data_IF_786300598562
#
_entry.id   IF_786300598562
#
_cell.length_a   1.000
_cell.length_b   1.000
_cell.length_c   1.000
_cell.angle_alpha   90.00
_cell.angle_beta   90.00
_cell.angle_gamma   90.00
#
_symmetry.space_group_name_H-M   'P 1'
#
loop_
_entity.id
_entity.type
_entity.pdbx_description
1 polymer ?
#
# COMPACT_ATOMS: atom_id res chain seq x y z
N UNK A 1 -2.55 78.54 -20.40
CA UNK A 1 -2.60 78.23 -19.65
C UNK A 1 -2.62 76.88 -19.83
N UNK A 2 -1.73 76.30 -19.77
CA UNK A 2 -1.45 74.67 -19.74
C UNK A 2 -2.52 74.01 -20.00
N UNK A 3 -1.88 73.10 -20.97
CA UNK A 3 -2.77 71.37 -21.33
C UNK A 3 -1.92 70.83 -20.57
N UNK A 4 -2.86 69.92 -19.55
CA UNK A 4 -2.12 68.86 -18.75
C UNK A 4 -2.28 67.32 -19.49
N UNK A 5 -1.44 66.84 -20.32
CA UNK A 5 -1.05 65.43 -20.68
C UNK A 5 -1.53 64.24 -19.96
N UNK A 6 -1.99 63.60 -21.29
CA UNK A 6 -1.37 61.75 -20.95
C UNK A 6 -1.90 60.95 -20.01
N UNK A 7 -2.64 59.88 -20.79
CA UNK A 7 -2.57 58.52 -20.60
C UNK A 7 -2.66 57.44 -18.88
N UNK A 8 -3.21 56.68 -18.89
CA UNK A 8 -3.35 55.64 -18.53
C UNK A 8 -3.81 54.07 -18.89
N UNK A 9 -3.46 53.58 -19.57
CA UNK A 9 -3.14 51.92 -19.70
C UNK A 9 -3.98 50.97 -19.49
N UNK A 10 -3.46 50.31 -20.92
CA UNK A 10 -4.66 48.88 -20.70
C UNK A 10 -3.88 47.59 -19.83
N UNK A 11 -5.07 47.67 -18.96
CA UNK A 11 -4.74 46.20 -18.34
C UNK A 11 -4.80 44.93 -18.98
N UNK A 12 -4.10 44.55 -19.18
CA UNK A 12 -3.93 43.03 -19.85
C UNK A 12 -4.06 42.28 -18.78
N UNK A 13 -5.11 41.08 -18.92
CA UNK A 13 -5.23 40.35 -18.20
C UNK A 13 -4.62 39.06 -18.37
N UNK A 14 -3.72 38.65 -17.73
CA UNK A 14 -2.80 37.14 -17.74
C UNK A 14 -3.49 36.28 -16.97
N UNK A 15 -4.07 35.37 -17.44
CA UNK A 15 -4.89 34.27 -16.68
C UNK A 15 -3.54 33.17 -16.76
N UNK A 16 -2.90 33.18 -16.08
CA UNK A 16 -1.59 32.04 -15.93
C UNK A 16 -2.26 30.76 -15.27
N UNK A 17 -2.10 29.78 -16.15
CA UNK A 17 -2.78 28.32 -15.12
C UNK A 17 -2.20 27.70 -14.65
N UNK A 18 -2.15 27.34 -13.56
CA UNK A 18 -1.52 26.80 -12.48
C UNK A 18 -1.87 25.29 -12.99
N UNK A 19 -1.04 24.61 -13.67
CA UNK A 19 -1.10 23.14 -14.04
C UNK A 19 -0.38 22.55 -12.61
N UNK A 20 -1.19 22.00 -11.45
CA UNK A 20 -1.06 21.48 -10.39
C UNK A 20 -0.37 20.31 -11.10
N UNK A 21 1.40 20.05 -11.55
CA UNK A 21 1.81 18.50 -10.95
C UNK A 21 1.72 18.06 -9.63
N UNK A 22 0.88 17.30 -9.96
CA UNK A 22 0.56 16.36 -8.90
C UNK A 22 2.12 15.52 -9.06
N UNK A 23 2.55 15.31 -7.51
CA UNK A 23 4.04 14.34 -7.64
C UNK A 23 3.27 12.69 -7.91
N UNK A 24 3.92 12.14 -9.00
CA UNK A 24 4.05 10.48 -9.32
C UNK A 24 3.80 10.18 -7.62
N UNK A 25 2.81 9.79 -7.18
CA UNK A 25 2.97 8.75 -6.01
C UNK A 25 3.63 7.37 -6.59
N UNK A 26 4.39 7.36 -5.69
CA UNK A 26 5.18 5.95 -5.59
C UNK A 26 4.11 4.71 -5.68
N UNK A 27 4.49 4.10 -6.55
CA UNK A 27 3.31 3.32 -7.24
C UNK A 27 3.90 1.77 -7.29
N UNK A 28 4.76 1.06 -5.99
CA UNK A 28 5.28 -0.08 -5.92
C UNK A 28 3.49 -0.85 -5.64
N UNK A 29 3.82 -2.42 -6.63
CA UNK A 29 2.76 -3.25 -6.38
C UNK A 29 2.90 -4.16 -5.03
N UNK A 30 1.95 -4.67 -4.39
CA UNK A 30 1.57 -5.71 -3.95
C UNK A 30 2.30 -6.90 -4.34
N UNK A 31 3.06 -7.65 -3.02
CA UNK A 31 3.83 -8.83 -3.43
C UNK A 31 5.36 -8.61 -3.81
N UNK A 32 5.97 -10.06 -4.62
CA UNK A 32 7.06 -9.77 -5.18
C UNK A 32 7.17 -9.59 -6.62
N UNK A 33 8.09 -8.57 -6.52
CA UNK A 33 8.38 -8.48 -8.47
C UNK A 33 8.59 -9.63 -9.34
N UNK A 34 7.58 -9.67 -10.36
CA UNK A 34 7.89 -10.77 -11.31
C UNK A 34 9.54 -11.11 -11.43
N UNK A 35 9.70 -11.79 -12.33
CA UNK A 35 11.12 -12.05 -12.79
C UNK A 35 11.76 -11.05 -13.72
N UNK A 36 12.62 -10.12 -13.83
CA UNK A 36 12.37 -8.70 -14.35
C UNK A 36 12.06 -7.79 -14.37
N UNK A 37 10.59 -7.61 -13.84
CA UNK A 37 10.27 -6.76 -13.07
C UNK A 37 10.68 -5.59 -12.08
N UNK A 38 11.65 -6.01 -11.58
CA UNK A 38 12.66 -5.23 -10.67
C UNK A 38 12.75 -5.94 -8.95
N UNK A 39 12.54 -4.45 -8.09
CA UNK A 39 13.71 -5.45 -6.56
C UNK A 39 12.59 -5.79 -5.69
N UNK A 40 12.29 -6.91 -4.82
CA UNK A 40 11.13 -7.08 -4.42
C UNK A 40 12.12 -6.49 -3.18
N UNK A 41 10.54 -5.77 -2.36
CA UNK A 41 11.14 -5.14 -0.87
C UNK A 41 10.31 -6.01 0.39
N UNK A 42 11.47 -6.30 0.74
CA UNK A 42 10.37 -7.19 2.50
C UNK A 42 10.64 -6.00 3.52
N UNK A 43 9.69 -5.96 4.05
CA UNK A 43 9.67 -5.38 5.69
C UNK A 43 9.08 -6.21 6.57
N UNK A 44 9.59 -6.63 7.82
CA UNK A 44 9.33 -7.40 8.61
C UNK A 44 9.60 -6.66 9.80
N UNK A 45 8.45 -6.82 10.26
CA UNK A 45 7.92 -6.32 11.48
C UNK A 45 8.57 -6.55 13.14
N UNK A 46 8.71 -7.83 12.75
CA UNK A 46 9.73 -8.42 13.60
C UNK A 46 9.40 -8.56 15.14
N UNK A 47 10.11 -7.62 16.67
CA UNK A 47 9.54 -7.56 17.99
C UNK A 47 8.31 -6.64 17.78
N UNK A 48 7.59 -5.65 16.92
CA UNK A 48 6.97 -4.73 16.93
C UNK A 48 5.63 -5.60 16.82
N UNK A 49 5.83 -6.92 16.42
CA UNK A 49 4.59 -7.42 16.38
C UNK A 49 4.27 -8.36 14.84
N UNK A 50 3.01 -9.44 14.95
CA UNK A 50 3.29 -10.39 13.75
C UNK A 50 2.80 -9.26 12.67
N UNK A 51 3.54 -9.83 11.31
CA UNK A 51 3.31 -9.02 10.11
C UNK A 51 4.46 -8.97 9.00
N UNK A 52 4.21 -8.91 8.17
CA UNK A 52 5.28 -8.46 7.14
C UNK A 52 4.91 -7.42 6.25
N UNK A 53 5.34 -6.57 5.47
CA UNK A 53 4.80 -5.94 3.69
C UNK A 53 6.07 -6.79 3.07
N UNK A 54 5.60 -7.37 1.47
CA UNK A 54 6.19 -8.30 0.41
C UNK A 54 5.41 -6.65 -0.63
N UNK A 55 6.68 -5.93 -0.86
CA UNK A 55 6.14 -4.72 -2.27
C UNK A 55 6.83 -4.85 -3.36
N UNK A 56 6.55 -4.79 -4.00
CA UNK A 56 7.84 -4.89 -5.32
C UNK A 56 8.04 -3.08 -6.25
N UNK A 57 9.24 -2.60 -5.56
CA UNK A 57 9.83 -1.36 -6.43
C UNK A 57 10.11 -2.12 -7.92
N UNK A 58 9.47 -1.24 -9.14
CA UNK A 58 9.40 -1.56 -10.14
C UNK A 58 11.30 -1.13 -10.75
N UNK A 59 11.67 -1.96 -11.62
CA UNK A 59 12.40 -1.24 -12.74
C UNK A 59 14.03 -1.54 -11.46
N UNK A 60 14.99 -0.55 -11.49
CA UNK A 60 16.17 -0.08 -10.92
C UNK A 60 16.25 0.84 -9.48
N UNK A 61 15.72 0.53 -8.42
CA UNK A 61 16.45 1.80 -7.68
C UNK A 61 17.73 1.76 -7.64
N UNK A 62 17.77 3.15 -7.14
CA UNK A 62 19.02 3.79 -7.34
C UNK A 62 19.50 3.13 -5.53
N UNK A 63 19.01 2.99 -4.66
CA UNK A 63 19.61 2.40 -3.44
C UNK A 63 18.52 1.98 -2.52
N UNK A 64 18.61 1.25 -1.41
CA UNK A 64 17.57 0.74 -0.64
C UNK A 64 16.90 1.40 -0.04
N UNK A 65 16.85 2.60 0.08
CA UNK A 65 16.11 3.69 0.31
C UNK A 65 14.79 4.23 -0.50
N UNK A 66 15.69 4.23 -1.53
CA UNK A 66 14.71 4.29 -3.17
C UNK A 66 13.79 3.09 -3.58
N UNK A 67 14.51 2.25 -2.75
CA UNK A 67 13.24 0.91 -3.38
C UNK A 67 12.29 0.58 -2.24
N UNK A 68 12.76 1.17 -0.89
CA UNK A 68 11.63 1.28 -0.35
C UNK A 68 10.30 2.31 -0.61
N UNK A 69 10.84 3.70 -1.02
CA UNK A 69 9.86 4.70 -1.47
C UNK A 69 9.32 3.78 -2.70
N UNK A 70 9.76 3.70 -3.66
CA UNK A 70 9.33 3.07 -5.08
C UNK A 70 8.16 1.73 -4.84
N UNK A 71 8.73 1.00 -3.93
CA UNK A 71 8.07 0.01 -3.63
C UNK A 71 6.07 0.58 -2.68
N UNK A 72 6.36 1.90 -2.41
CA UNK A 72 5.08 2.64 -2.10
C UNK A 72 5.18 2.59 -0.44
N UNK A 73 6.21 1.90 0.43
CA UNK A 73 6.38 2.17 1.86
C UNK A 73 6.38 3.78 2.10
N UNK A 74 6.01 4.06 2.68
CA UNK A 74 6.75 5.56 3.74
C UNK A 74 7.80 4.83 4.90
N UNK A 75 8.81 5.49 4.15
CA UNK A 75 10.51 5.83 5.35
C UNK A 75 10.36 7.16 5.55
N UNK A 76 10.80 7.52 6.92
CA UNK A 76 11.13 8.69 7.63
C UNK A 76 12.30 8.56 8.43
N UNK A 77 13.08 8.71 8.07
CA UNK A 77 14.92 9.16 8.76
C UNK A 77 14.77 9.97 9.92
N UNK A 78 15.86 9.59 10.56
CA UNK A 78 16.09 10.74 11.87
C UNK A 78 16.26 11.87 11.58
N UNK A 79 16.46 12.76 12.79
CA UNK A 79 16.08 14.27 12.58
C UNK A 79 17.58 14.53 12.38
N UNK A 80 18.59 13.69 13.35
CA UNK A 80 19.71 14.14 13.28
C UNK A 80 20.28 14.25 11.71
N UNK A 81 20.30 12.58 10.84
CA UNK A 81 21.09 12.03 9.72
C UNK A 81 20.02 12.18 8.59
N UNK A 82 18.90 12.02 8.66
CA UNK A 82 17.69 12.32 7.60
C UNK A 82 17.33 10.80 7.27
N UNK A 83 17.58 10.19 6.09
CA UNK A 83 17.17 9.20 5.38
C UNK A 83 18.19 7.95 5.83
N UNK A 84 19.44 8.74 6.00
CA UNK A 84 21.42 8.17 6.33
C UNK A 84 20.37 7.16 7.42
N UNK A 85 19.43 7.29 8.11
CA UNK A 85 19.38 6.39 9.07
C UNK A 85 17.66 6.07 9.42
N UNK A 86 17.27 5.33 8.79
CA UNK A 86 16.16 4.76 8.69
C UNK A 86 15.56 4.92 9.89
N UNK A 87 14.38 5.99 10.41
CA UNK A 87 14.23 5.56 11.99
C UNK A 87 12.52 4.96 11.92
N UNK A 88 11.53 5.34 11.02
CA UNK A 88 10.57 4.57 10.79
C UNK A 88 10.15 4.39 9.33
N UNK A 89 9.56 3.29 9.23
CA UNK A 89 9.00 2.17 7.88
C UNK A 89 7.47 1.78 8.48
N UNK A 90 6.83 2.36 7.08
CA UNK A 90 5.70 2.04 7.56
C UNK A 90 4.92 2.70 8.98
N UNK A 91 5.47 4.19 9.35
CA UNK A 91 5.19 4.93 10.54
C UNK A 91 5.49 4.18 11.96
N UNK A 92 6.15 2.64 11.64
CA UNK A 92 6.58 1.51 12.47
C UNK A 92 8.44 1.72 12.69
N UNK A 93 8.69 2.07 13.87
CA UNK A 93 8.23 1.85 15.47
C UNK A 93 7.28 3.21 15.78
N UNK A 94 6.47 3.44 16.80
CA UNK A 94 5.98 4.47 17.54
C UNK A 94 6.71 5.07 18.28
N UNK A 95 6.48 6.56 18.44
CA UNK A 95 7.30 7.71 19.32
C UNK A 95 7.31 7.23 20.86
N UNK A 96 6.45 6.18 20.94
CA UNK A 96 6.98 5.74 22.92
C UNK A 96 7.95 4.38 22.33
N UNK A 97 8.48 3.70 21.34
CA UNK A 97 9.63 2.86 21.07
C UNK A 97 11.13 3.86 20.83
N UNK A 98 10.68 4.90 19.51
CA UNK A 98 12.17 5.42 19.15
C UNK A 98 11.26 7.03 18.62
N UNK A 99 12.09 8.19 19.32
CA UNK A 99 12.02 9.23 19.23
C UNK A 99 12.18 9.91 17.74
N UNK A 100 13.21 8.82 17.29
CA UNK A 100 13.70 9.31 16.28
C UNK A 100 14.80 10.86 16.25
N UNK A 101 15.23 10.89 17.29
CA UNK A 101 16.32 12.14 17.47
C UNK A 101 17.56 12.33 16.80
N UNK A 102 18.06 10.72 16.82
CA UNK A 102 19.15 10.80 16.16
C UNK A 102 19.58 9.31 15.61
N UNK A 103 20.67 8.41 16.12
CA UNK A 103 21.18 7.35 16.39
C UNK A 103 19.62 6.47 16.81
N UNK A 104 19.13 5.46 16.19
CA UNK A 104 18.44 4.36 16.85
C UNK A 104 18.99 3.55 18.32
N UNK A 105 18.57 3.44 19.29
CA UNK A 105 19.22 2.49 20.51
C UNK A 105 19.31 1.20 19.65
N UNK A 106 20.80 0.96 20.12
CA UNK A 106 21.26 -0.48 20.20
C UNK A 106 20.37 -1.63 20.86
N UNK A 107 19.26 -1.19 21.37
CA UNK A 107 18.21 -2.18 21.48
C UNK A 107 17.11 -1.78 21.01
N UNK A 108 16.51 -1.62 19.71
CA UNK A 108 15.70 -1.19 19.32
C UNK A 108 16.07 -0.78 17.93
N UNK A 109 16.27 -1.25 16.88
CA UNK A 109 16.31 -0.59 15.70
C UNK A 109 15.71 -1.70 14.30
N UNK A 110 15.63 -1.17 13.19
CA UNK A 110 15.83 -1.96 11.96
C UNK A 110 17.33 -2.05 11.00
N UNK A 111 17.02 -3.48 11.15
CA UNK A 111 18.52 -3.97 10.62
C UNK A 111 17.98 -4.21 8.65
N UNK A 112 19.21 -4.19 8.27
CA UNK A 112 19.15 -4.03 6.82
C UNK A 112 19.67 -5.39 5.92
N UNK A 113 18.95 -5.70 4.91
CA UNK A 113 19.52 -6.96 4.42
C UNK A 113 19.04 -7.05 2.81
N UNK A 114 19.82 -8.14 2.09
CA UNK A 114 19.98 -8.59 0.57
C UNK A 114 20.10 -9.63 0.27
N UNK A 115 19.51 -10.15 -0.33
CA UNK A 115 19.18 -11.45 -1.43
C UNK A 115 18.94 -11.56 -2.55
N UNK A 116 19.67 -12.69 -3.52
CA UNK A 116 18.94 -12.91 -4.73
C UNK A 116 17.83 -13.77 -4.75
N UNK A 117 16.86 -14.04 -5.32
CA UNK A 117 15.44 -14.26 -5.57
C UNK A 117 15.80 -15.92 -5.68
N UNK A 118 15.35 -16.62 -4.35
CA UNK A 118 15.31 -18.01 -3.76
C UNK A 118 16.44 -18.72 -3.12
N UNK A 119 17.35 -17.12 -2.68
CA UNK A 119 18.90 -17.35 -1.98
C UNK A 119 18.30 -17.34 -0.60
N UNK A 120 19.43 -16.59 0.35
CA UNK A 120 19.75 -17.06 1.43
C UNK A 120 19.79 -15.31 1.80
N UNK A 121 18.85 -14.26 2.59
CA UNK A 121 19.37 -13.65 3.19
C UNK A 121 20.76 -13.22 4.04
N UNK A 122 21.42 -12.04 3.21
CA UNK A 122 22.74 -11.76 3.90
C UNK A 122 22.62 -10.43 4.42
N UNK A 123 23.42 -10.32 5.81
CA UNK A 123 22.79 -8.90 6.32
C UNK A 123 23.57 -7.93 5.45
N UNK A 124 23.59 -6.41 5.21
CA UNK A 124 24.36 -5.47 4.63
C UNK A 124 25.21 -4.93 5.24
N UNK A 125 26.19 -4.39 5.26
CA UNK A 125 27.69 -3.78 6.33
C UNK A 125 27.59 -2.68 5.60
N UNK A 126 26.65 -2.02 4.37
CA UNK A 126 26.34 -0.58 3.96
C UNK A 126 25.19 -0.11 4.21
N UNK A 127 24.93 0.87 4.35
CA UNK A 127 23.92 1.36 4.56
C UNK A 127 22.61 2.07 3.27
N UNK A 128 21.08 1.73 3.77
CA UNK A 128 20.58 1.68 2.81
C UNK A 128 20.57 2.94 1.71
N UNK A 129 21.30 3.75 2.19
CA UNK A 129 21.47 5.15 0.73
C UNK A 129 22.54 4.79 0.18
N UNK A 130 23.54 4.15 0.27
CA UNK A 130 24.51 3.73 -0.44
C UNK A 130 24.72 1.90 -1.19
N UNK A 131 24.09 1.06 -0.56
CA UNK A 131 23.89 0.02 -0.97
C UNK A 131 23.21 0.05 -1.90
N UNK A 132 23.67 -0.91 -3.23
CA UNK A 132 22.88 -0.98 -4.55
C UNK A 132 21.73 -2.25 -5.03
N UNK A 133 21.05 -2.06 -4.87
CA UNK A 133 20.18 -3.32 -5.37
C UNK A 133 20.13 -4.17 -6.27
N UNK A 134 20.69 -5.10 -6.02
CA UNK A 134 20.75 -6.45 -7.13
C UNK A 134 19.37 -6.48 -8.08
N UNK A 135 19.87 -6.26 -9.04
CA UNK A 135 18.76 -6.07 -10.23
C UNK A 135 17.98 -7.57 -9.47
N UNK A 136 16.79 -7.48 -10.09
CA UNK A 136 15.62 -8.84 -9.49
C UNK A 136 15.52 -9.04 -8.15
N UNK A 137 16.74 -8.50 -7.07
CA UNK A 137 17.08 -9.05 -5.90
C UNK A 137 16.01 -8.93 -4.82
N UNK A 138 16.24 -8.87 -3.86
CA UNK A 138 15.42 -8.59 -2.68
C UNK A 138 16.22 -8.04 -1.85
N UNK A 139 15.40 -6.57 -1.43
CA UNK A 139 15.95 -5.95 -0.33
C UNK A 139 15.08 -5.70 1.00
N UNK A 140 15.44 -6.23 2.14
CA UNK A 140 14.96 -6.31 3.71
C UNK A 140 14.89 -5.80 4.52
N UNK A 141 14.32 -5.41 5.64
CA UNK A 141 14.39 -4.59 6.68
C UNK A 141 13.52 -5.11 7.70
N UNK A 142 14.21 -5.53 9.39
CA UNK A 142 14.02 -6.35 9.66
C UNK A 142 14.47 -5.83 11.38
N UNK A 143 12.78 -5.86 11.74
CA UNK A 143 13.14 -5.08 13.28
C UNK A 143 13.45 -5.53 14.51
N UNK A 144 14.14 -5.38 15.07
CA UNK A 144 14.68 -6.23 16.70
C UNK A 144 14.95 -5.20 17.77
N UNK A 145 14.25 -5.80 18.75
CA UNK A 145 14.98 -5.50 20.25
C UNK A 145 16.22 -6.19 20.82
N UNK A 146 17.62 -6.60 20.38
CA UNK A 146 18.13 -7.03 20.98
C UNK A 146 18.35 -6.87 22.58
N UNK A 147 18.74 -8.16 23.11
CA UNK A 147 18.54 -8.49 24.65
C UNK A 147 19.91 -7.54 25.45
N UNK A 148 21.11 -8.10 24.24
CA UNK A 148 22.29 -7.76 24.26
C UNK A 148 23.09 -7.57 23.18
N UNK A 149 24.50 -6.47 23.03
CA UNK A 149 25.38 -6.63 22.13
C UNK A 149 26.15 -7.61 21.04
N UNK A 150 25.84 -8.95 21.94
CA UNK A 150 26.40 -10.06 21.36
C UNK A 150 24.59 -10.54 20.38
N UNK A 151 23.58 -9.72 20.43
CA UNK A 151 22.39 -10.62 20.23
C UNK A 151 22.03 -9.67 18.86
N UNK A 152 22.64 -10.17 17.59
CA UNK A 152 22.69 -9.59 16.53
C UNK A 152 20.89 -9.93 15.77
N UNK A 153 20.33 -8.95 15.35
CA UNK A 153 18.88 -8.94 14.62
C UNK A 153 18.98 -10.14 13.42
N UNK A 154 18.00 -11.25 13.94
CA UNK A 154 18.18 -12.16 12.66
C UNK A 154 17.04 -11.81 11.38
N UNK A 155 17.49 -12.24 10.12
CA UNK A 155 17.06 -11.56 8.90
C UNK A 155 15.41 -11.31 8.98
N UNK A 156 14.84 -10.92 7.68
CA UNK A 156 12.88 -11.43 7.78
C UNK A 156 12.81 -12.35 7.26
N UNK A 157 11.41 -12.89 8.19
CA UNK A 157 11.22 -14.43 8.31
C UNK A 157 10.72 -14.50 7.11
N UNK A 158 9.98 -13.59 6.21
CA UNK A 158 9.75 -13.68 4.83
C UNK A 158 10.48 -14.53 4.18
N UNK A 159 10.69 -15.19 3.32
CA UNK A 159 12.08 -16.01 2.50
C UNK A 159 11.98 -15.45 1.07
N UNK A 160 13.07 -15.13 0.87
CA UNK A 160 13.63 -14.27 -0.74
C UNK A 160 13.35 -15.12 -1.47
N UNK A 161 11.75 -15.72 -2.04
CA UNK A 161 11.38 -16.35 -2.98
C UNK A 161 10.15 -15.57 -3.68
N UNK A 162 9.85 -15.88 -5.18
CA UNK A 162 9.19 -15.10 -5.71
C UNK A 162 8.07 -16.38 -5.89
N UNK A 163 6.45 -15.61 -5.40
CA UNK A 163 5.57 -16.45 -5.15
C UNK A 163 5.02 -16.38 -6.54
N UNK A 164 5.11 -17.26 -7.09
CA UNK A 164 4.49 -17.50 -8.45
C UNK A 164 2.79 -17.29 -8.32
N UNK A 165 2.58 -16.16 -8.84
CA UNK A 165 1.27 -15.39 -8.44
C UNK A 165 0.42 -16.36 -8.21
N UNK A 166 0.12 -16.33 -6.51
CA UNK A 166 -1.58 -17.17 -6.31
C UNK A 166 -2.18 -16.81 -7.39
N UNK A 167 -2.64 -17.47 -8.47
CA UNK A 167 -3.72 -16.71 -9.95
C UNK A 167 -4.73 -16.82 -8.51
N UNK A 168 -5.18 -15.16 -8.18
CA UNK A 168 -6.73 -14.83 -7.67
C UNK A 168 -7.56 -16.45 -8.28
N UNK A 169 -8.28 -16.88 -7.72
CA UNK A 169 -9.05 -18.11 -8.24
C UNK A 169 -10.09 -17.04 -9.22
N UNK A 170 -10.02 -17.10 -10.26
CA UNK A 170 -11.31 -16.54 -11.07
C UNK A 170 -12.86 -16.79 -10.73
N UNK A 171 -13.24 -15.74 -9.96
CA UNK A 171 -14.27 -15.74 -9.16
C UNK A 171 -15.10 -16.04 -9.88
N UNK A 172 -15.00 -15.28 -11.59
CA UNK A 172 -15.95 -15.06 -12.73
C UNK A 172 -16.32 -16.95 -12.64
N UNK A 173 -15.43 -17.66 -12.84
CA UNK A 173 -15.90 -19.14 -12.57
C UNK A 173 -17.22 -19.66 -11.27
N UNK A 174 -16.77 -19.02 -10.04
CA UNK A 174 -17.49 -19.34 -9.18
C UNK A 174 -19.25 -19.20 -9.09
N UNK A 175 -19.24 -18.21 -9.98
CA UNK A 175 -20.77 -17.37 -10.49
C UNK A 175 -22.42 -18.56 -10.79
N UNK A 176 -21.49 -19.85 -11.29
CA UNK A 176 -23.08 -20.80 -11.06
C UNK A 176 -22.80 -21.56 -10.30
N UNK A 177 -23.37 -20.92 -9.27
CA UNK A 177 -24.26 -20.62 -8.15
C UNK A 177 -25.82 -21.52 -8.20
N UNK A 178 -26.28 -22.40 -8.29
CA UNK A 178 -27.29 -23.10 -9.07
C UNK A 178 -28.57 -22.85 -8.12
N UNK A 179 -28.91 -21.35 -8.19
CA UNK A 179 -29.44 -20.48 -7.36
C UNK A 179 -31.31 -20.57 -7.97
N UNK A 180 -31.86 -21.19 -6.91
CA UNK A 180 -32.98 -21.84 -7.50
C UNK A 180 -34.14 -20.51 -8.11
N UNK A 181 -34.14 -20.60 -8.97
CA UNK A 181 -34.58 -19.08 -9.70
C UNK A 181 -36.17 -19.71 -9.28
N UNK A 182 -36.32 -20.99 -9.58
CA UNK A 182 -37.82 -21.63 -9.70
C UNK A 182 -38.47 -21.64 -7.96
N UNK A 183 -37.76 -21.17 -7.15
CA UNK A 183 -38.79 -20.78 -6.11
C UNK A 183 -38.47 -19.48 -5.89
N UNK A 184 -38.25 -18.92 -6.09
CA UNK A 184 -38.05 -17.08 -6.64
C UNK A 184 -39.21 -16.89 -7.31
N UNK A 185 -39.21 -17.34 -8.17
CA UNK A 185 -40.41 -17.65 -9.44
C UNK A 185 -41.74 -17.24 -8.80
N UNK A 186 -41.77 -18.82 -7.90
CA UNK A 186 -43.05 -19.06 -7.26
C UNK A 186 -43.53 -18.51 -6.19
N UNK A 187 -42.83 -17.97 -5.65
CA UNK A 187 -42.65 -17.06 -4.58
C UNK A 187 -43.53 -15.74 -4.99
N UNK A 188 -42.68 -15.03 -6.19
CA UNK A 188 -43.33 -14.23 -6.74
C UNK A 188 -45.09 -14.27 -7.32
N UNK A 189 -45.35 -15.11 -8.02
CA UNK A 189 -46.43 -15.23 -8.52
C UNK A 189 -47.61 -15.71 -7.50
N UNK A 190 -46.97 -16.52 -6.64
CA UNK A 190 -48.00 -16.41 -5.37
C UNK A 190 -48.30 -15.66 -4.67
N UNK A 191 -47.25 -14.31 -4.26
CA UNK A 191 -47.83 -12.95 -3.57
C UNK A 191 -48.50 -12.27 -4.74
N UNK A 192 -48.30 -12.17 -6.23
CA UNK A 192 -49.34 -11.62 -6.96
C UNK A 192 -51.02 -12.10 -7.10
N UNK A 193 -50.48 -13.48 -6.95
CA UNK A 193 -52.43 -14.07 -6.86
C UNK A 193 -53.36 -13.84 -5.32
N UNK A 194 -51.66 -13.75 -4.58
CA UNK A 194 -52.66 -13.51 -3.10
C UNK A 194 -53.57 -12.08 -3.08
N UNK A 195 -52.39 -11.00 -3.45
CA UNK A 195 -52.60 -9.75 -4.03
C UNK A 195 -54.14 -9.83 -4.69
N UNK A 196 -53.56 -10.16 -5.65
CA UNK A 196 -55.30 -10.09 -6.46
C UNK A 196 -56.31 -10.74 -5.85
N UNK A 197 -56.71 -11.67 -5.18
CA UNK A 197 -57.45 -12.26 -4.04
C UNK A 197 -57.89 -11.11 -2.95
N UNK A 198 -57.47 -10.71 -2.56
CA UNK A 198 -57.67 -9.92 -1.44
C UNK A 198 -57.51 -8.69 -2.26
N UNK A 199 -57.56 -8.23 -3.30
CA UNK A 199 -58.34 -7.14 -3.74
C UNK A 199 -60.01 -7.31 -4.45
N UNK A 200 -59.91 -8.30 -4.46
CA UNK A 200 -60.97 -8.94 -5.21
C UNK A 200 -62.20 -8.95 -4.18
N UNK A 201 -61.51 -9.32 -3.31
CA UNK A 201 -62.67 -9.57 -1.76
C UNK A 201 -62.91 -8.36 -1.46
N UNK A 202 -61.78 -7.95 -1.31
CA UNK A 202 -62.22 -6.33 -0.69
C UNK A 202 -63.33 -5.27 -1.15
N UNK A 203 -62.87 -5.73 -2.71
CA UNK A 203 -64.07 -4.89 -3.57
C UNK A 203 -65.53 -5.23 -3.47
N UNK A 204 -65.32 -6.72 -3.11
CA UNK A 204 -66.96 -7.71 -2.98
C UNK A 204 -67.52 -7.22 -1.67
N UNK A 205 -66.64 -7.03 -0.67
CA UNK A 205 -66.97 -6.78 0.75
C UNK A 205 -67.83 -5.11 0.62
N UNK A 206 -66.78 -3.88 0.36
CA UNK A 206 -67.45 -2.83 0.07
C UNK A 206 -68.46 -2.64 -0.82
N UNK A 207 -68.82 -3.57 -1.67
CA UNK A 207 -70.17 -2.85 -2.47
C UNK A 207 -71.89 -3.70 -1.31
N UNK A 208 -71.52 -4.98 -0.83
CA UNK A 208 -72.64 -5.57 0.09
C UNK A 208 -72.86 -4.24 1.08
N UNK A 209 -72.24 -3.64 2.11
CA UNK A 209 -72.90 -2.64 2.73
C UNK A 209 -73.68 -1.52 2.09
N UNK A 210 -74.81 -1.78 2.41
CA UNK A 210 -75.97 -0.98 1.98
C UNK A 210 -76.22 0.81 2.65
#
# INVERSE_FOLDING_TARGET
MVAFRLAVASAVLLAAGLIGVAPASATGTEGACPAGGGVTVVVDFGDLGPGSLVRCAAGTPANGIAALQEAGIDVAGSQKYGLAVACRINGKPGPDVESCAGMPSATAYWSYWHASAGGSWTSSHEGAQTAKPAPDGFEGWAFARPKSANDLPAPPRVPPVRQAGTAVPDVSKAGEIDFPWGFVIGVAVLLVLGAAGVFISSRRRRRREP
#
